data_IF_966153399636
#
_entry.id   IF_966153399636
#
_cell.length_a   1.000
_cell.length_b   1.000
_cell.length_c   1.000
_cell.angle_alpha   90.00
_cell.angle_beta   90.00
_cell.angle_gamma   90.00
#
_symmetry.space_group_name_H-M   'P 1'
#
loop_
_entity.id
_entity.type
_entity.pdbx_description
1 polymer ?
#
# COMPACT_ATOMS: atom_id res chain seq x y z
N UNK A 1 -14.52 7.03 0.77
CA UNK A 1 -13.91 5.90 -0.24
C UNK A 1 -13.98 4.43 0.76
N UNK A 2 -14.23 3.42 -0.09
CA UNK A 2 -13.99 2.20 0.43
C UNK A 2 -13.11 1.16 -0.16
N UNK A 3 -12.84 -0.01 -0.28
CA UNK A 3 -11.76 -0.82 -0.60
C UNK A 3 -12.13 -1.08 -2.06
N UNK A 4 -13.08 -0.72 -2.40
CA UNK A 4 -13.52 -1.03 -4.28
C UNK A 4 -12.57 0.05 -4.60
N UNK A 5 -13.11 1.20 -4.24
CA UNK A 5 -12.51 2.47 -4.90
C UNK A 5 -10.68 2.71 -5.04
N UNK A 6 -10.34 2.19 -3.86
CA UNK A 6 -9.20 2.08 -3.76
C UNK A 6 -8.25 0.69 -4.76
N UNK A 7 -8.92 0.18 -4.29
CA UNK A 7 -8.67 -1.22 -5.07
C UNK A 7 -8.50 -0.51 -6.70
N UNK A 8 -9.49 -0.09 -7.69
CA UNK A 8 -9.74 0.59 -8.77
C UNK A 8 -8.28 1.20 -9.24
N UNK A 9 -8.55 2.45 -8.46
CA UNK A 9 -7.46 3.32 -8.37
C UNK A 9 -5.85 3.05 -8.71
N UNK A 10 -5.75 1.74 -7.22
CA UNK A 10 -4.01 1.50 -7.41
C UNK A 10 -4.41 1.00 -8.74
N UNK A 11 -5.11 -0.06 -9.59
CA UNK A 11 -5.16 -1.14 -10.50
C UNK A 11 -4.54 -0.25 -11.51
N UNK A 12 -5.50 1.20 -11.87
CA UNK A 12 -5.46 1.70 -12.79
C UNK A 12 -3.69 2.19 -13.06
N UNK A 13 -3.25 2.56 -11.68
CA UNK A 13 -1.50 3.10 -11.90
C UNK A 13 -1.05 2.44 -11.73
N UNK A 14 -1.05 0.78 -11.20
CA UNK A 14 -0.15 0.46 -11.13
C UNK A 14 1.18 -0.14 -11.73
N UNK A 15 0.99 0.37 -12.83
CA UNK A 15 2.32 -0.01 -13.68
C UNK A 15 3.01 1.37 -13.60
N UNK A 16 2.12 2.14 -14.12
CA UNK A 16 2.98 3.76 -13.84
C UNK A 16 3.78 4.20 -12.56
N UNK A 17 3.29 3.78 -11.48
CA UNK A 17 3.53 3.75 -9.93
C UNK A 17 5.08 2.48 -9.78
N UNK A 18 4.68 1.37 -10.30
CA UNK A 18 5.81 0.37 -9.91
C UNK A 18 7.02 0.52 -10.90
N UNK A 19 7.27 1.54 -12.04
CA UNK A 19 8.10 1.90 -13.03
C UNK A 19 8.89 3.13 -12.34
N UNK A 20 7.98 3.81 -11.64
CA UNK A 20 8.38 5.38 -11.41
C UNK A 20 9.39 5.09 -9.68
N UNK A 21 8.56 4.11 -9.03
CA UNK A 21 8.91 3.97 -7.44
C UNK A 21 9.95 3.07 -7.04
N UNK A 22 9.94 2.08 -8.33
CA UNK A 22 11.07 1.36 -7.99
C UNK A 22 10.62 0.15 -7.05
N UNK A 23 9.20 -0.22 -7.23
CA UNK A 23 8.72 -1.06 -6.32
C UNK A 23 7.58 -1.75 -7.34
N UNK A 24 6.99 -2.86 -6.28
CA UNK A 24 5.67 -3.55 -6.63
C UNK A 24 4.90 -3.77 -5.81
N UNK A 25 3.66 -3.38 -6.26
CA UNK A 25 2.53 -3.13 -5.33
C UNK A 25 1.90 -4.55 -5.31
N UNK A 26 2.18 -5.25 -3.60
CA UNK A 26 1.36 -6.17 -3.44
C UNK A 26 -0.23 -6.33 -3.02
N UNK A 27 -0.36 -5.34 -2.64
CA UNK A 27 -1.65 -5.81 -2.21
C UNK A 27 -2.39 -3.96 -1.14
N UNK A 28 -3.31 -4.00 -0.33
CA UNK A 28 -4.03 -3.84 0.66
C UNK A 28 -4.53 -4.59 1.49
N UNK A 29 -3.96 -3.75 2.97
CA UNK A 29 -4.55 -5.09 4.85
C UNK A 29 -5.20 -3.63 5.27
N UNK A 30 -5.61 -4.44 6.47
CA UNK A 30 -5.45 -3.71 7.61
C UNK A 30 -7.31 -3.42 7.30
N UNK A 31 -7.62 -2.45 7.61
CA UNK A 31 -9.43 -2.08 8.42
C UNK A 31 -9.98 -1.60 7.01
N UNK A 32 -9.23 -0.95 6.07
CA UNK A 32 -10.09 -0.70 4.74
C UNK A 32 -9.49 -2.11 3.43
N UNK A 33 -8.86 -3.00 4.23
CA UNK A 33 -9.23 -4.21 3.79
C UNK A 33 -10.20 -5.06 3.99
N UNK A 34 -10.59 -5.36 5.30
CA UNK A 34 -11.85 -6.11 5.94
C UNK A 34 -12.96 -5.31 5.91
N UNK A 35 -13.09 -3.67 5.71
CA UNK A 35 -14.09 -3.32 5.27
C UNK A 35 -14.53 -2.34 6.71
N UNK A 36 -13.59 -2.58 7.76
CA UNK A 36 -14.30 -2.23 9.27
C UNK A 36 -13.40 -0.75 9.44
N UNK A 37 -13.10 0.15 8.43
CA UNK A 37 -12.46 1.30 7.79
C UNK A 37 -13.45 2.12 8.80
N UNK A 38 -12.98 3.37 9.92
CA UNK A 38 -13.25 4.54 10.11
C UNK A 38 -12.59 5.71 9.59
N UNK A 39 -13.48 6.76 9.95
CA UNK A 39 -13.19 8.26 8.90
C UNK A 39 -11.27 8.35 9.83
N UNK A 40 -10.98 7.88 10.82
CA UNK A 40 -9.71 7.96 11.04
C UNK A 40 -8.34 6.87 10.47
N UNK A 41 -8.84 5.82 10.24
CA UNK A 41 -8.22 4.81 9.27
C UNK A 41 -7.11 5.27 8.07
N UNK A 42 -6.08 4.72 8.31
CA UNK A 42 -4.84 4.76 7.41
C UNK A 42 -5.33 3.91 6.30
N UNK A 43 -5.30 3.87 4.84
CA UNK A 43 -4.81 3.19 4.16
C UNK A 43 -3.75 2.65 4.30
N UNK A 44 -3.41 0.97 4.59
CA UNK A 44 -2.32 0.16 4.76
C UNK A 44 -2.08 -0.82 3.17
N UNK A 45 -0.82 -0.30 2.73
CA UNK A 45 -0.98 -0.79 1.48
C UNK A 45 1.14 -1.59 1.20
N UNK A 46 0.83 -2.78 0.97
CA UNK A 46 2.27 -3.37 1.20
C UNK A 46 2.67 -3.39 -0.31
N UNK A 47 4.00 -2.91 0.02
CA UNK A 47 4.86 -2.52 -1.21
C UNK A 47 6.04 -3.63 -1.20
N UNK A 48 6.59 -4.24 -2.46
CA UNK A 48 8.08 -4.84 -2.57
C UNK A 48 8.73 -4.00 -3.06
N UNK A 49 9.93 -3.20 -2.11
CA UNK A 49 11.05 -2.09 -3.44
C UNK A 49 11.93 -2.99 -3.66
N UNK A 50 12.21 -2.49 -5.34
CA UNK A 50 13.17 -3.25 -5.81
C UNK A 50 14.69 -2.85 -5.41
N UNK A 51 15.81 -3.18 -5.58
CA UNK A 51 17.17 -3.16 -5.73
C UNK A 51 17.34 -2.08 -6.24
N UNK A 52 17.98 -1.02 -5.31
CA UNK A 52 18.38 0.28 -5.81
C UNK A 52 17.62 1.25 -5.01
N UNK A 53 16.05 1.22 -4.85
CA UNK A 53 15.22 1.82 -3.96
C UNK A 53 15.69 3.05 -3.32
N UNK A 54 16.04 3.65 -2.58
CA UNK A 54 16.03 4.61 -1.38
C UNK A 54 14.36 5.08 -0.60
N UNK A 55 14.85 5.38 0.74
CA UNK A 55 13.98 5.83 1.47
C UNK A 55 13.28 6.90 0.80
N UNK A 56 14.08 8.15 -0.02
CA UNK A 56 13.27 8.76 -0.79
C UNK A 56 12.45 8.09 -1.55
N UNK A 57 12.30 6.94 -2.08
CA UNK A 57 11.55 6.72 -3.06
C UNK A 57 10.13 6.51 -2.21
N UNK A 58 10.54 5.68 -0.97
CA UNK A 58 9.30 4.99 -0.26
C UNK A 58 8.81 6.65 0.58
N UNK A 59 9.21 7.52 0.76
CA UNK A 59 8.41 8.84 1.13
C UNK A 59 7.94 9.44 0.25
N UNK A 60 8.29 9.78 -0.87
CA UNK A 60 7.73 9.92 -2.24
C UNK A 60 6.68 9.17 -2.52
N UNK A 61 6.58 7.99 -2.50
CA UNK A 61 5.65 7.14 -2.84
C UNK A 61 4.41 6.97 -2.23
N UNK A 62 4.67 7.33 -0.67
CA UNK A 62 3.59 8.12 0.23
C UNK A 62 3.26 9.15 0.15
N UNK A 63 3.05 10.50 -0.09
CA UNK A 63 3.29 11.25 -0.53
C UNK A 63 2.21 11.31 -1.76
N UNK A 64 2.52 10.83 -2.95
CA UNK A 64 2.01 10.85 -3.89
C UNK A 64 0.56 10.27 -3.69
N UNK A 65 0.79 8.89 -3.14
CA UNK A 65 -0.28 8.35 -2.93
C UNK A 65 -1.44 8.81 -1.66
N UNK A 66 -0.86 9.59 -0.97
CA UNK A 66 -2.18 9.89 0.24
C UNK A 66 -2.54 11.29 -1.05
N UNK A 67 -1.79 12.08 -1.81
CA UNK A 67 -2.22 13.23 -2.77
C UNK A 67 -3.84 11.97 -3.29
N UNK A 68 -3.47 10.80 -3.87
CA UNK A 68 -4.61 10.28 -5.42
C UNK A 68 -5.39 9.91 -4.41
N UNK A 69 -5.19 9.12 -3.19
CA UNK A 69 -6.50 8.63 -2.53
C UNK A 69 -7.37 9.48 -1.36
N UNK A 70 -6.43 10.79 -1.20
CA UNK A 70 -7.23 11.75 -0.24
C UNK A 70 -7.38 11.17 0.43
N UNK A 71 -6.14 10.44 1.45
CA UNK A 71 -6.42 9.63 2.82
C UNK A 71 -4.96 9.40 2.94
N UNK A 72 -4.65 9.53 4.45
CA UNK A 72 -3.47 8.95 4.66
C UNK A 72 -3.43 7.74 4.54
N UNK A 73 -1.88 7.38 4.17
CA UNK A 73 -1.42 5.92 3.64
C UNK A 73 -0.52 5.73 3.92
N UNK A 74 -0.70 4.49 5.07
CA UNK A 74 0.89 3.90 5.44
C UNK A 74 1.87 2.35 4.75
N UNK A 75 2.62 3.23 3.65
CA UNK A 75 3.04 2.35 3.23
C UNK A 75 4.46 1.09 4.08
N UNK A 76 4.00 -0.15 3.75
CA UNK A 76 5.01 -1.03 4.63
C UNK A 76 5.26 -1.62 3.85
N UNK A 77 6.73 -1.60 3.50
CA UNK A 77 7.42 -3.15 3.11
C UNK A 77 7.59 -4.63 3.30
N UNK A 78 7.31 -5.48 2.33
CA UNK A 78 7.40 -6.81 2.33
C UNK A 78 8.23 -7.30 3.28
N UNK A 79 9.45 -6.60 3.02
CA UNK A 79 11.32 -7.04 3.29
C UNK A 79 11.32 -6.65 4.75
N UNK A 80 10.37 -5.59 5.07
CA UNK A 80 10.74 -4.80 6.91
C UNK A 80 9.62 -5.91 7.67
N UNK A 81 8.77 -6.32 7.45
CA UNK A 81 7.85 -7.15 8.04
C UNK A 81 8.81 -8.06 9.17
N UNK A 82 8.61 -8.28 10.46
CA UNK A 82 8.61 -9.13 11.09
C UNK A 82 8.14 -10.40 10.92
N UNK A 83 8.62 -11.81 10.64
CA UNK A 83 7.85 -12.78 10.25
C UNK A 83 6.68 -12.81 11.41
N UNK A 84 6.54 -12.49 12.96
CA UNK A 84 5.39 -12.61 13.47
C UNK A 84 4.23 -12.00 12.95
N UNK A 85 4.79 -10.79 12.44
CA UNK A 85 3.35 -9.86 12.11
C UNK A 85 2.99 -10.09 10.48
N UNK A 86 3.62 -11.55 9.78
CA UNK A 86 3.16 -11.74 8.56
C UNK A 86 2.13 -12.62 8.15
N UNK A 87 1.90 -13.18 9.34
CA UNK A 87 0.30 -13.99 8.78
C UNK A 87 -0.67 -12.98 9.75
N UNK A 88 -0.98 -12.15 10.39
CA UNK A 88 -1.92 -11.03 10.70
C UNK A 88 -2.13 -10.29 9.13
N UNK A 89 -0.85 -10.30 8.29
CA UNK A 89 -0.95 -9.19 7.01
C UNK A 89 -1.48 -9.70 6.15
N UNK A 90 -1.33 -10.72 5.77
CA UNK A 90 -1.47 -11.65 4.77
C UNK A 90 -2.72 -12.47 5.05
N UNK A 91 -3.56 -12.55 6.01
CA UNK A 91 -4.38 -13.09 6.34
C UNK A 91 -5.55 -11.75 5.73
N UNK A 92 -5.31 -10.59 5.89
CA UNK A 92 -6.26 -9.26 5.47
C UNK A 92 -5.55 -8.97 4.00
N UNK A 93 -4.80 -9.46 3.38
CA UNK A 93 -4.39 -8.72 2.17
C UNK A 93 -5.32 -9.17 0.83
N UNK A 94 -5.73 -7.88 0.57
CA UNK A 94 -5.88 -7.78 -0.81
C UNK A 94 -5.27 -7.95 -2.11
N UNK A 95 -5.00 -8.75 -2.58
CA UNK A 95 -3.99 -8.78 -3.88
C UNK A 95 -4.05 -7.90 -5.12
N UNK A 96 -3.06 -7.13 -5.18
CA UNK A 96 -3.58 -6.04 -6.43
C UNK A 96 -2.63 -6.63 -7.69
#
# INVERSE_FOLDING_TARGET
>A
MNKNDIIYKLTQEKESIEKRYKLKIKGIFGSYARGDESEKSDIDILVEFEKGASLLDMIDIGNYLEERLDNKVDIVSERALRNELKPYIYKDLIAI
#
